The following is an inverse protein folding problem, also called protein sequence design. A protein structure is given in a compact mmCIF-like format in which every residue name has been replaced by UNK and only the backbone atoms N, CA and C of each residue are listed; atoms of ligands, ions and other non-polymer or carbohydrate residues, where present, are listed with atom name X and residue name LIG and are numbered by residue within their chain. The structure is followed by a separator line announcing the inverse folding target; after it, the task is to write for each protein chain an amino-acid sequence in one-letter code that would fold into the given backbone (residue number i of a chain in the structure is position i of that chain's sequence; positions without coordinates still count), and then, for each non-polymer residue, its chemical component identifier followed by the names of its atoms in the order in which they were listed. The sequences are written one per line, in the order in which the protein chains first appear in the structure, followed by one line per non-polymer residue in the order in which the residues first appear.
data_IF_849332007370
#
_entry.id   IF_849332007370
#
_cell.length_a   1.000
_cell.length_b   1.000
_cell.length_c   1.000
_cell.angle_alpha   90.00
_cell.angle_beta   90.00
_cell.angle_gamma   90.00
#
_symmetry.space_group_name_H-M   'P 1'
#
loop_
_entity.id
_entity.type
_entity.pdbx_description
1 polymer ?
#
# COMPACT_ATOMS: atom_id res chain seq x y z
N UNK A 1 4.16 26.47 -6.06
CA UNK A 1 3.46 26.25 -6.61
C UNK A 1 2.31 25.83 -5.74
N UNK A 2 0.76 25.73 -6.16
CA UNK A 2 -0.22 24.91 -5.05
C UNK A 2 -0.12 23.93 -5.24
N UNK A 3 -0.49 22.96 -4.56
CA UNK A 3 -0.29 21.26 -4.43
C UNK A 3 -1.26 20.73 -5.23
N UNK A 4 -1.42 20.31 -6.75
CA UNK A 4 -2.52 19.78 -7.16
C UNK A 4 -3.34 18.45 -6.82
N UNK A 5 -3.99 18.90 -5.65
CA UNK A 5 -5.36 17.90 -4.26
C UNK A 5 -5.81 16.64 -5.57
N UNK A 6 -6.57 17.58 -6.69
CA UNK A 6 -7.28 16.63 -7.57
C UNK A 6 -6.36 15.43 -8.28
N UNK A 7 -5.15 15.71 -8.71
CA UNK A 7 -4.21 15.03 -8.90
C UNK A 7 -3.42 14.17 -8.29
N UNK A 8 -3.37 14.58 -6.92
CA UNK A 8 -3.06 13.15 -5.73
C UNK A 8 -4.09 12.10 -6.01
N UNK A 9 -5.07 12.81 -5.31
CA UNK A 9 -6.70 12.15 -5.66
C UNK A 9 -6.87 10.74 -6.53
N UNK A 10 -6.70 11.52 -7.85
CA UNK A 10 -6.46 10.43 -9.28
C UNK A 10 -5.90 9.43 -9.36
N UNK A 11 -4.39 9.85 -8.63
CA UNK A 11 -3.22 9.28 -8.67
C UNK A 11 -3.03 7.91 -7.42
N UNK A 12 -3.51 8.11 -6.41
CA UNK A 12 -3.98 7.00 -5.41
C UNK A 12 -5.36 6.36 -5.82
N UNK A 13 -6.20 6.31 -6.20
CA UNK A 13 -7.32 5.86 -6.62
C UNK A 13 -6.78 5.23 -8.16
N UNK A 14 -5.99 5.33 -8.50
CA UNK A 14 -5.22 4.62 -9.34
C UNK A 14 -4.31 3.56 -9.16
N UNK A 15 -3.44 3.44 -8.43
CA UNK A 15 -2.70 2.70 -7.45
C UNK A 15 -3.37 1.56 -6.84
N UNK A 16 -4.90 1.97 -5.68
CA UNK A 16 -5.92 0.97 -5.42
C UNK A 16 -6.11 0.17 -6.28
N UNK A 17 -6.64 0.99 -7.83
CA UNK A 17 -7.50 0.14 -8.71
C UNK A 17 -6.65 -0.68 -8.98
N UNK A 18 -5.14 -0.46 -9.45
CA UNK A 18 -4.03 -1.65 -10.14
C UNK A 18 -4.17 -3.00 -8.82
N UNK A 19 -4.33 -2.77 -7.99
CA UNK A 19 -4.30 -3.81 -7.17
C UNK A 19 -5.66 -4.65 -7.06
N UNK A 20 -6.89 -3.79 -7.17
CA UNK A 20 -8.03 -4.29 -6.88
C UNK A 20 -8.13 -5.22 -8.88
N UNK A 21 -7.86 -4.47 -9.73
CA UNK A 21 -8.28 -5.56 -11.01
C UNK A 21 -6.84 -6.03 -11.40
N UNK A 22 -6.10 -6.44 -10.06
CA UNK A 22 -4.88 -7.43 -10.40
C UNK A 22 -3.71 -6.86 -11.09
N UNK A 23 -3.40 -5.70 -12.06
CA UNK A 23 -3.03 -5.03 -12.45
C UNK A 23 -1.08 -4.96 -12.14
N UNK A 24 -1.08 -5.68 -11.35
CA UNK A 24 0.41 -5.73 -10.59
C UNK A 24 1.77 -5.02 -11.13
N UNK A 25 1.84 -5.52 -12.48
CA UNK A 25 2.92 -4.45 -13.36
C UNK A 25 2.37 -2.81 -13.12
N UNK A 26 1.54 -2.83 -13.55
CA UNK A 26 1.42 -1.32 -13.63
C UNK A 26 1.36 -0.73 -11.98
N UNK A 27 0.78 -1.75 -11.11
CA UNK A 27 0.81 -1.11 -9.73
C UNK A 27 2.52 -0.84 -9.37
N UNK A 28 3.20 -1.35 -10.04
CA UNK A 28 4.78 -1.40 -9.35
C UNK A 28 5.39 -0.15 -9.85
N UNK A 29 4.92 -0.05 -11.40
CA UNK A 29 5.50 0.87 -12.01
C UNK A 29 4.99 2.23 -11.50
N UNK A 30 4.09 2.76 -10.20
CA UNK A 30 3.99 3.38 -9.61
C UNK A 30 4.91 3.86 -8.23
N UNK A 31 6.14 2.89 -8.32
CA UNK A 31 6.88 3.11 -7.17
C UNK A 31 8.34 3.15 -7.90
N UNK A 32 8.97 4.33 -7.06
CA UNK A 32 10.40 4.41 -7.37
C UNK A 32 10.97 3.25 -6.58
N UNK A 33 12.16 3.28 -7.29
CA UNK A 33 13.41 2.49 -7.36
C UNK A 33 13.87 1.87 -5.84
N UNK A 34 13.91 3.17 -5.35
CA UNK A 34 14.35 3.60 -3.74
C UNK A 34 13.45 3.77 -2.81
N UNK A 35 11.81 3.42 -2.82
CA UNK A 35 10.73 3.55 -2.17
C UNK A 35 11.07 2.24 -1.01
N UNK A 36 10.85 3.11 0.06
CA UNK A 36 10.84 2.14 1.31
C UNK A 36 9.53 2.02 1.58
N UNK A 37 8.86 0.81 1.41
CA UNK A 37 7.45 0.56 1.62
C UNK A 37 7.54 -0.15 3.54
N UNK A 38 6.77 0.21 4.16
CA UNK A 38 7.07 -0.13 5.72
C UNK A 38 5.02 -0.29 6.36
N UNK A 39 4.98 -1.65 6.87
CA UNK A 39 3.99 -1.58 7.68
C UNK A 39 4.28 -2.08 9.21
N UNK A 40 4.52 -1.12 10.13
CA UNK A 40 4.90 -1.62 11.44
C UNK A 40 3.96 -2.36 12.12
N UNK A 41 4.26 -3.24 13.35
CA UNK A 41 3.90 -4.01 13.90
C UNK A 41 3.46 -3.25 15.24
N UNK A 42 1.88 -3.72 15.96
CA UNK A 42 1.77 -3.25 17.26
C UNK A 42 2.57 -4.15 18.18
N UNK A 43 3.46 -2.89 19.00
CA UNK A 43 4.11 -4.26 20.29
C UNK A 43 2.40 -4.01 21.52
N UNK A 44 3.47 -5.00 22.65
CA UNK A 44 2.13 -5.19 23.62
C UNK A 44 1.57 -4.27 24.40
N UNK A 45 2.73 -3.40 24.67
CA UNK A 45 2.19 -2.16 24.91
C UNK A 45 1.15 -1.09 24.40
N UNK A 46 0.63 -1.61 23.26
CA UNK A 46 -0.59 -1.05 22.36
C UNK A 46 0.66 0.20 21.66
N UNK A 47 1.62 0.34 21.48
CA UNK A 47 2.53 1.34 20.75
C UNK A 47 3.25 0.63 19.58
N UNK A 48 2.62 1.57 18.19
CA UNK A 48 3.39 0.95 16.81
C UNK A 48 4.96 0.89 17.12
N UNK A 49 5.66 -0.01 16.80
CA UNK A 49 6.90 0.07 16.25
C UNK A 49 7.28 1.51 15.57
N UNK A 50 8.56 1.79 15.59
CA UNK A 50 8.92 3.20 14.68
C UNK A 50 10.17 2.88 14.33
N UNK A 51 10.80 1.67 14.77
CA UNK A 51 12.50 1.47 14.14
C UNK A 51 12.32 -0.03 13.43
N UNK A 52 12.05 0.15 11.81
CA UNK A 52 11.93 -1.06 11.25
C UNK A 52 13.53 -1.82 11.39
N UNK A 53 15.10 -1.06 11.46
CA UNK A 53 15.66 -1.77 11.91
C UNK A 53 15.68 -2.79 13.33
N UNK A 54 15.03 -1.96 14.51
CA UNK A 54 15.48 -3.33 15.42
C UNK A 54 14.10 -3.31 15.72
N UNK A 55 13.26 -3.24 15.56
CA UNK A 55 12.10 -3.57 15.76
C UNK A 55 11.40 -4.29 14.43
N UNK A 56 10.40 -5.54 15.26
CA UNK A 56 9.45 -6.49 14.25
C UNK A 56 8.97 -5.15 13.41
N UNK A 57 8.35 -5.73 12.00
CA UNK A 57 7.22 -4.98 11.19
C UNK A 57 6.56 -6.14 10.55
N UNK A 58 5.36 -5.86 10.19
CA UNK A 58 4.63 -6.79 9.31
C UNK A 58 4.93 -6.99 8.08
N UNK A 59 5.03 -6.06 7.19
CA UNK A 59 6.15 -5.77 6.20
C UNK A 59 7.25 -4.42 6.45
N UNK A 60 8.15 -5.11 6.01
CA UNK A 60 9.14 -3.75 5.55
C UNK A 60 10.26 -4.09 4.43
N UNK A 61 10.01 -3.37 3.45
CA UNK A 61 11.22 -3.44 1.95
C UNK A 61 11.86 -2.57 1.85
N UNK A 62 13.33 -1.69 2.13
CA UNK A 62 13.94 -1.03 2.39
C UNK A 62 13.72 -0.30 0.75
N UNK A 63 13.43 -1.22 -0.30
CA UNK A 63 13.50 -0.69 -2.10
C UNK A 63 12.42 -1.48 -2.40
N UNK A 64 12.11 -1.13 -3.94
CA UNK A 64 11.34 -1.85 -4.34
C UNK A 64 11.77 -3.27 -5.00
N UNK A 65 13.08 -3.58 -4.73
CA UNK A 65 13.13 -5.43 -4.79
C UNK A 65 12.50 -6.43 -4.35
N UNK A 66 12.04 -5.70 -2.99
CA UNK A 66 11.05 -6.31 -2.02
C UNK A 66 9.52 -6.22 -2.71
N UNK A 67 9.05 -5.85 -3.19
CA UNK A 67 7.43 -5.70 -4.00
C UNK A 67 7.57 -6.28 -5.36
N UNK A 68 8.67 -6.19 -5.89
CA UNK A 68 8.92 -7.06 -7.69
C UNK A 68 8.95 -8.64 -7.36
N UNK A 69 9.79 -8.80 -5.75
CA UNK A 69 9.65 -10.88 -5.38
C UNK A 69 8.30 -10.65 -5.33
N UNK A 70 7.39 -9.77 -4.60
CA UNK A 70 6.33 -10.35 -3.68
C UNK A 70 5.24 -10.48 -5.00
N UNK A 71 5.66 -9.52 -6.08
CA UNK A 71 4.56 -9.44 -7.30
C UNK A 71 4.82 -11.04 -7.97
N UNK A 72 6.21 -10.85 -8.30
CA UNK A 72 6.59 -12.08 -8.82
C UNK A 72 5.67 -13.87 -8.26
N UNK A 73 5.89 -13.50 -6.86
CA UNK A 73 4.96 -14.70 -6.33
C UNK A 73 3.48 -14.53 -6.54
N UNK A 74 3.19 -13.79 -6.43
CA UNK A 74 1.60 -13.30 -6.66
C UNK A 74 1.36 -14.52 -8.26
N UNK A 75 1.98 -13.91 -8.80
CA UNK A 75 1.93 -14.38 -10.48
C UNK A 75 2.44 -15.78 -10.64
N UNK A 76 3.11 -16.38 -9.72
CA UNK A 76 3.59 -17.42 -9.93
C UNK A 76 2.46 -18.53 -9.40
N UNK A 77 2.27 -18.16 -8.00
CA UNK A 77 0.72 -18.85 -7.01
C UNK A 77 -0.36 -18.73 -8.41
N UNK A 78 -0.83 -17.62 -8.60
CA UNK A 78 -1.81 -17.50 -9.48
C UNK A 78 -2.10 -18.67 -10.67
N UNK A 79 -0.64 -18.81 -11.57
CA UNK A 79 -0.34 -19.95 -12.26
C UNK A 79 -0.28 -21.04 -12.07
N UNK A 80 -0.05 -21.51 -10.72
CA UNK A 80 -0.12 -22.95 -10.15
C UNK A 80 -1.82 -22.96 -9.20
N UNK A 81 -2.81 -22.25 -8.74
CA UNK A 81 -3.55 -22.58 -7.72
C UNK A 81 -4.48 -22.88 -8.81
N UNK A 82 -5.45 -23.65 -7.95
CA UNK A 82 -7.03 -24.61 -8.77
C UNK A 82 -7.92 -23.56 -7.71
N UNK A 83 -7.72 -22.91 -7.32
CA UNK A 83 -8.33 -22.10 -5.91
C UNK A 83 -8.54 -20.80 -6.57
N UNK A 84 -9.75 -20.14 -6.22
CA UNK A 84 -10.21 -18.41 -6.42
C UNK A 84 -9.51 -17.39 -5.70
N UNK A 85 -8.94 -16.39 -6.59
CA UNK A 85 -7.91 -15.56 -6.00
C UNK A 85 -8.78 -14.61 -4.81
N UNK A 86 -8.66 -14.11 -4.17
CA UNK A 86 -9.19 -13.02 -3.76
C UNK A 86 -9.61 -11.66 -4.52
N UNK A 87 -10.93 -11.49 -4.16
CA UNK A 87 -11.30 -10.45 -4.52
C UNK A 87 -11.45 -9.21 -4.11
N UNK A 88 -10.76 -8.53 -4.24
CA UNK A 88 -10.23 -7.06 -3.12
C UNK A 88 -11.51 -6.07 -3.69
N UNK A 89 -11.51 -4.68 -2.98
CA UNK A 89 -12.05 -3.67 -3.11
C UNK A 89 -11.56 -2.31 -2.11
N UNK A 90 -10.47 -1.89 -2.75
CA UNK A 90 -10.11 -0.52 -1.92
C UNK A 90 -10.84 0.69 -1.66
N UNK A 91 -11.17 1.59 -0.39
CA UNK A 91 -11.78 2.72 -0.20
C UNK A 91 -10.86 3.28 -0.22
N UNK A 92 -10.23 4.34 -0.51
CA UNK A 92 -9.59 5.52 0.14
C UNK A 92 -10.78 6.72 0.82
N UNK A 93 -10.11 7.49 1.56
CA UNK A 93 -10.88 8.51 2.45
C UNK A 93 -9.81 9.47 2.81
N UNK A 94 -10.75 10.86 3.39
CA UNK A 94 -9.72 11.58 4.32
C UNK A 94 -8.00 11.99 3.58
N UNK A 95 -8.24 11.88 2.34
CA UNK A 95 -6.87 12.16 1.82
C UNK A 95 -6.29 13.85 1.92
N UNK A 96 -5.26 13.81 3.02
CA UNK A 96 -4.92 15.30 3.40
C UNK A 96 -3.09 15.40 2.84
N UNK A 97 -3.30 16.79 2.59
CA UNK A 97 -1.76 17.16 2.10
C UNK A 97 -1.10 17.72 3.27
N UNK A 98 0.21 16.93 3.95
CA UNK A 98 0.47 16.96 5.04
C UNK A 98 1.65 18.44 5.09
N UNK A 99 2.50 18.45 3.69
CA UNK A 99 3.57 19.24 3.50
C UNK A 99 3.94 18.60 2.40
N UNK A 100 3.77 20.26 0.93
CA UNK A 100 4.21 20.75 0.61
C UNK A 100 5.85 21.16 -0.29
N UNK A 101 6.43 19.89 -0.46
CA UNK A 101 8.32 19.81 -0.50
C UNK A 101 8.13 20.80 -1.88
N UNK A 102 7.48 20.88 -2.76
CA UNK A 102 7.73 21.48 -4.24
C UNK A 102 7.81 20.21 -5.29
N UNK A 103 9.34 19.25 -5.50
CA UNK A 103 9.00 18.08 -6.01
C UNK A 103 8.88 17.11 -5.59
N UNK A 104 8.14 16.87 -4.33
CA UNK A 104 7.30 15.92 -3.42
C UNK A 104 6.38 16.83 -2.87
N UNK A 105 5.91 15.91 -2.29
CA UNK A 105 4.72 16.43 -1.20
C UNK A 105 4.16 14.33 0.19
N UNK A 106 4.23 15.28 1.14
CA UNK A 106 3.88 14.42 2.25
C UNK A 106 2.51 14.42 2.47
N UNK A 107 1.72 13.15 2.28
CA UNK A 107 0.46 13.06 2.60
C UNK A 107 0.12 12.61 3.69
N UNK A 108 -1.03 11.87 3.77
CA UNK A 108 -2.26 10.82 4.82
C UNK A 108 -3.17 10.61 3.85
N UNK A 109 -3.74 9.54 4.44
CA UNK A 109 -5.21 8.84 3.34
C UNK A 109 -5.65 7.60 4.71
N UNK A 110 -7.14 7.70 4.79
CA UNK A 110 -7.64 6.41 5.52
C UNK A 110 -7.55 5.60 4.24
N UNK A 111 -7.52 4.14 4.62
CA UNK A 111 -7.91 2.89 3.73
C UNK A 111 -9.13 1.79 4.30
N UNK A 112 -9.73 1.49 3.72
CA UNK A 112 -10.69 0.30 4.09
C UNK A 112 -10.57 -0.49 2.63
N UNK A 113 -10.45 -2.09 3.30
CA UNK A 113 -10.15 -2.99 2.00
C UNK A 113 -10.94 -3.81 2.26
N UNK A 114 -11.71 -4.19 1.36
CA UNK A 114 -12.80 -5.58 1.59
C UNK A 114 -11.99 -6.34 0.57
N UNK A 115 -12.28 -7.97 1.54
CA UNK A 115 -11.39 -9.06 0.55
C UNK A 115 -12.19 -9.75 0.68
N UNK A 116 -12.29 -10.38 -0.23
CA UNK A 116 -13.60 -11.94 -0.38
C UNK A 116 -13.08 -13.13 -1.05
N UNK A 117 -13.09 -14.07 -0.15
CA UNK A 117 -12.26 -15.66 -0.53
C UNK A 117 -13.41 -16.24 -0.18
N UNK A 118 -13.70 -18.06 -0.50
CA UNK A 118 -14.59 -18.71 0.08
C UNK A 118 -15.55 -18.48 0.99
N UNK A 119 -16.29 -17.53 0.56
CA UNK A 119 -17.53 -16.90 1.49
C UNK A 119 -17.49 -16.03 2.38
N UNK A 120 -16.00 -15.94 2.52
CA UNK A 120 -15.68 -15.19 3.70
C UNK A 120 -15.42 -13.56 3.53
N UNK A 121 -15.84 -12.64 3.74
CA UNK A 121 -15.01 -11.81 3.70
C UNK A 121 -14.49 -10.82 4.78
N UNK A 122 -13.35 -10.43 4.55
CA UNK A 122 -12.38 -9.96 5.54
C UNK A 122 -12.44 -8.43 5.68
N UNK A 123 -11.68 -7.42 6.34
CA UNK A 123 -11.91 -6.09 6.33
C UNK A 123 -10.26 -5.90 6.90
N UNK A 124 -9.82 -5.10 6.35
CA UNK A 124 -8.48 -4.45 6.43
C UNK A 124 -8.65 -2.88 6.52
N UNK A 125 -7.83 -2.41 7.82
CA UNK A 125 -8.66 -0.63 7.53
C UNK A 125 -7.51 -0.03 8.29
N UNK A 126 -7.14 1.44 8.51
CA UNK A 126 -5.89 2.08 8.99
C UNK A 126 -5.96 3.29 8.34
N UNK A 127 -4.31 3.83 8.24
CA UNK A 127 -3.84 5.40 8.17
C UNK A 127 -2.88 4.77 7.02
N UNK A 128 -2.78 5.42 5.93
CA UNK A 128 -1.39 5.47 5.18
C UNK A 128 -0.79 6.81 5.56
N UNK A 129 0.86 6.74 4.98
CA UNK A 129 1.22 8.27 5.36
C UNK A 129 1.99 7.77 4.24
N UNK A 130 2.43 8.83 2.96
CA UNK A 130 3.17 8.38 1.84
C UNK A 130 3.78 10.03 1.45
N UNK A 131 5.00 9.30 0.78
CA UNK A 131 5.72 10.66 0.15
C UNK A 131 5.40 10.49 -1.55
N UNK A 132 4.87 10.85 -2.12
CA UNK A 132 4.70 11.41 -3.57
C UNK A 132 5.78 12.00 -4.39
N UNK A 133 6.38 12.04 -5.48
CA UNK A 133 7.38 12.66 -6.20
C UNK A 133 6.58 13.02 -7.43
N UNK A 134 7.10 14.05 -7.97
CA UNK A 134 6.67 14.41 -9.45
C UNK A 134 7.33 13.27 -10.07
N UNK A 135 6.89 12.76 -11.24
CA UNK A 135 7.66 11.85 -12.64
C UNK A 135 6.64 11.01 -12.83
N UNK A 136 7.35 10.01 -13.29
CA UNK A 136 6.52 9.31 -14.21
C UNK A 136 5.37 9.16 -15.03
N UNK A 137 5.33 8.43 -15.44
CA UNK A 137 3.55 8.42 -16.45
C UNK A 137 2.70 8.50 -15.80
N UNK A 138 2.24 8.39 -14.73
CA UNK A 138 0.94 8.83 -13.80
C UNK A 138 1.05 9.78 -13.25
N UNK A 139 2.48 10.67 -13.30
CA UNK A 139 2.25 12.07 -13.12
C UNK A 139 3.47 12.06 -11.32
N UNK A 140 3.08 11.05 -10.77
CA UNK A 140 3.93 11.01 -9.57
C UNK A 140 4.45 9.62 -9.24
N UNK A 141 5.40 9.42 -8.24
CA UNK A 141 6.26 8.26 -8.18
C UNK A 141 6.18 7.60 -6.37
N UNK A 142 5.55 6.40 -5.88
CA UNK A 142 6.28 6.47 -4.32
C UNK A 142 7.10 6.76 -4.09
N UNK A 143 7.78 7.66 -3.46
CA UNK A 143 8.99 7.17 -2.76
C UNK A 143 8.69 6.57 -0.72
N UNK A 144 7.98 7.02 -0.38
CA UNK A 144 7.55 6.19 0.62
C UNK A 144 6.20 5.98 0.93
N UNK A 145 6.07 4.77 1.22
CA UNK A 145 4.65 4.43 1.88
C UNK A 145 4.72 3.49 3.45
N UNK A 146 4.38 4.26 4.44
CA UNK A 146 4.01 3.77 6.10
C UNK A 146 2.49 3.31 5.97
N UNK A 147 2.41 2.06 6.02
CA UNK A 147 1.17 1.97 6.32
C UNK A 147 0.81 1.35 7.92
N UNK A 148 -0.42 1.70 8.20
CA UNK A 148 -0.72 1.88 9.85
C UNK A 148 -1.89 0.47 9.86
N UNK A 149 -1.99 -0.37 9.65
CA UNK A 149 -2.81 -1.48 10.12
C UNK A 149 -3.60 -1.02 11.46
N UNK A 150 -4.98 -0.93 11.42
CA UNK A 150 -5.62 -0.59 12.57
C UNK A 150 -6.45 -2.11 13.04
N UNK A 151 -6.14 -3.21 12.26
CA UNK A 151 -7.09 -4.53 12.97
C UNK A 151 -6.53 -4.95 14.01
N UNK A 152 -7.26 -5.06 14.94
CA UNK A 152 -6.43 -6.05 16.26
C UNK A 152 -6.39 -7.65 15.66
N UNK A 153 -6.73 -8.02 14.90
CA UNK A 153 -7.28 -9.22 14.54
C UNK A 153 -7.35 -9.29 13.21
N UNK A 154 -6.53 -10.41 12.41
CA UNK A 154 -6.66 -10.44 11.11
C UNK A 154 -6.31 -12.01 10.73
N UNK A 155 -7.33 -12.20 9.91
CA UNK A 155 -7.73 -14.33 9.59
C UNK A 155 -6.53 -14.87 8.74
N UNK A 156 -5.72 -14.12 8.33
CA UNK A 156 -5.03 -14.34 7.20
C UNK A 156 -3.74 -13.59 7.37
N UNK A 157 -2.92 -14.23 6.72
CA UNK A 157 -1.08 -13.84 6.54
C UNK A 157 -1.98 -12.20 5.37
N UNK A 158 -1.35 -10.84 5.79
CA UNK A 158 -1.23 -9.67 5.22
C UNK A 158 -0.82 -9.56 4.03
N UNK A 159 -1.49 -9.34 2.74
CA UNK A 159 -0.43 -9.19 1.51
C UNK A 159 -0.88 -7.62 0.84
N UNK A 160 0.20 -7.42 -0.30
CA UNK A 160 0.03 -6.01 -0.82
C UNK A 160 -1.20 -5.74 -1.30
N UNK A 161 -2.18 -6.28 -1.48
CA UNK A 161 -3.07 -6.10 -2.36
C UNK A 161 -4.25 -6.32 -1.29
N UNK A 162 -4.35 -6.48 0.52
CA UNK A 162 -5.22 -5.79 1.20
C UNK A 162 -5.13 -4.73 2.17
N UNK A 163 -3.75 -3.86 1.46
CA UNK A 163 -3.38 -2.89 1.91
C UNK A 163 -3.23 -1.64 1.08
#
# INVERSE_FOLDING_TARGET
MSTNYAAICTFLYREARHLDDREFDAWLALYAPEVEFWMPAWDDDDQLTDDPQSQISLIYYPNRNGLEDRVFRIKTERSSASMPEPRTNHMLSNVEVLEDRGESVAIRYNFHTLSHRYKVTDHYFGTVYATLRQGGDAGYLIERKKIVLKNDYISQVVDIYHI
#
